data_IF_751341563647
#
_entry.id   IF_751341563647
#
_cell.length_a   1.000
_cell.length_b   1.000
_cell.length_c   1.000
_cell.angle_alpha   90.00
_cell.angle_beta   90.00
_cell.angle_gamma   90.00
#
_symmetry.space_group_name_H-M   'P 1'
#
loop_
_entity.id
_entity.type
_entity.pdbx_description
1 polymer ?
#
# COMPACT_ATOMS: atom_id res chain seq x y z
N UNK A 1 -68.75 3.91 9.70
CA UNK A 1 -68.25 3.27 8.29
C UNK A 1 -66.86 4.26 8.36
N UNK A 2 -65.95 3.50 8.72
CA UNK A 2 -64.61 3.99 8.76
C UNK A 2 -63.71 4.60 7.26
N UNK A 3 -62.76 5.42 7.21
CA UNK A 3 -62.19 5.42 5.92
C UNK A 3 -61.07 6.61 6.64
N UNK A 4 -59.95 6.02 7.61
CA UNK A 4 -58.80 6.67 7.92
C UNK A 4 -58.40 6.08 6.98
N UNK A 5 -57.82 6.90 6.39
CA UNK A 5 -56.45 7.08 5.20
C UNK A 5 -55.04 6.74 5.49
N UNK A 6 -54.85 5.82 5.93
CA UNK A 6 -53.28 5.73 6.28
C UNK A 6 -52.71 6.34 5.08
N UNK A 7 -51.91 7.30 5.33
CA UNK A 7 -51.18 7.69 4.48
C UNK A 7 -49.73 6.77 4.56
N UNK A 8 -49.47 6.46 3.44
CA UNK A 8 -48.31 4.95 3.48
C UNK A 8 -47.02 6.36 3.04
N UNK A 9 -46.02 5.69 4.50
CA UNK A 9 -44.51 6.04 4.66
C UNK A 9 -43.90 6.40 3.11
N UNK A 10 -43.39 7.10 3.08
CA UNK A 10 -41.89 6.77 1.55
C UNK A 10 -41.26 5.65 2.24
N UNK A 11 -41.43 4.61 0.93
CA UNK A 11 -40.39 3.69 0.86
C UNK A 11 -39.13 3.84 1.18
N UNK A 12 -38.74 3.56 2.51
CA UNK A 12 -37.16 3.44 2.90
C UNK A 12 -36.21 2.75 2.02
N UNK A 13 -35.53 3.42 0.89
CA UNK A 13 -34.78 2.79 -0.32
C UNK A 13 -33.74 2.14 0.45
N UNK A 14 -33.70 0.48 0.35
CA UNK A 14 -33.35 -0.62 1.26
C UNK A 14 -31.79 -0.67 0.72
N UNK A 15 -31.09 0.63 0.98
CA UNK A 15 -29.67 0.87 0.96
C UNK A 15 -28.81 -0.72 1.38
N UNK A 16 -27.88 -1.19 0.85
CA UNK A 16 -27.35 -2.34 0.96
C UNK A 16 -25.86 -1.35 1.71
N UNK A 17 -25.36 -1.50 2.88
CA UNK A 17 -24.02 -1.39 3.47
C UNK A 17 -23.18 -2.15 2.88
N UNK A 18 -22.27 -1.31 1.85
CA UNK A 18 -21.06 -2.14 0.86
C UNK A 18 -19.82 -1.51 1.35
N UNK A 19 -18.83 -2.48 1.14
CA UNK A 19 -17.55 -1.64 1.04
C UNK A 19 -17.48 -0.32 -0.01
N UNK A 20 -16.65 0.67 0.92
CA UNK A 20 -16.39 1.36 -0.23
C UNK A 20 -15.48 1.55 -1.32
N UNK A 21 -15.93 1.92 -2.46
CA UNK A 21 -15.42 1.28 -3.46
C UNK A 21 -13.54 1.92 -3.35
N UNK A 22 -13.26 3.24 -2.81
CA UNK A 22 -11.76 3.63 -2.55
C UNK A 22 -11.37 2.33 -2.00
N UNK A 23 -11.92 1.70 -0.99
CA UNK A 23 -11.16 0.69 -0.58
C UNK A 23 -10.75 -0.33 -1.03
N UNK A 24 -12.02 -0.98 -1.77
CA UNK A 24 -11.30 -1.81 -2.71
C UNK A 24 -10.65 -1.28 -3.73
N UNK A 25 -10.53 -0.59 -4.27
CA UNK A 25 -9.19 -0.44 -5.13
C UNK A 25 -8.01 -0.17 -4.31
N UNK A 26 -7.61 0.32 -2.87
CA UNK A 26 -6.98 0.45 -2.74
C UNK A 26 -6.47 -1.32 -2.04
N UNK A 27 -6.96 -1.82 -1.92
CA UNK A 27 -7.03 -3.79 -2.07
C UNK A 27 -6.27 -4.26 -3.42
N UNK A 28 -7.52 -4.03 -3.93
CA UNK A 28 -6.46 -4.27 -5.47
C UNK A 28 -5.59 -4.13 -5.87
N UNK A 29 -5.10 -2.63 -5.55
CA UNK A 29 -3.92 -2.40 -5.92
C UNK A 29 -2.52 -3.00 -5.03
N UNK A 30 -2.98 -3.35 -3.73
CA UNK A 30 -2.19 -4.03 -2.51
C UNK A 30 -1.98 -5.53 -3.35
N UNK A 31 -3.06 -6.02 -3.82
CA UNK A 31 -2.89 -7.20 -4.72
C UNK A 31 -2.28 -7.24 -5.96
N UNK A 32 -1.89 -6.24 -6.76
CA UNK A 32 -1.47 -6.51 -7.45
C UNK A 32 0.00 -6.31 -7.88
N UNK A 33 0.15 -5.68 -6.62
CA UNK A 33 1.53 -5.70 -6.33
C UNK A 33 2.21 -7.17 -6.09
N UNK A 34 1.33 -8.24 -5.64
CA UNK A 34 1.58 -9.35 -5.84
C UNK A 34 1.05 -10.70 -6.28
N UNK A 35 0.82 -9.75 -7.63
CA UNK A 35 0.05 -10.22 -8.65
C UNK A 35 0.79 -11.41 -9.57
N UNK A 36 0.56 -12.56 -9.96
CA UNK A 36 0.95 -13.75 -10.92
C UNK A 36 0.81 -12.94 -12.11
N UNK A 37 2.35 -13.24 -12.60
CA UNK A 37 2.49 -12.75 -14.22
C UNK A 37 1.89 -11.25 -14.61
N UNK A 38 2.05 -10.30 -13.30
CA UNK A 38 1.73 -8.91 -13.41
C UNK A 38 3.03 -8.51 -13.00
N UNK A 39 3.12 -8.41 -11.64
CA UNK A 39 4.20 -7.96 -10.25
C UNK A 39 5.22 -9.22 -10.27
N UNK A 40 4.89 -10.27 -10.02
CA UNK A 40 5.70 -11.49 -9.78
C UNK A 40 5.67 -12.60 -11.05
N UNK A 41 6.48 -13.55 -10.55
CA UNK A 41 6.42 -14.48 -11.96
C UNK A 41 5.14 -15.37 -11.98
N UNK A 42 4.98 -15.66 -12.77
CA UNK A 42 3.76 -16.74 -13.31
C UNK A 42 4.10 -17.70 -12.07
N UNK A 43 3.05 -18.31 -11.28
CA UNK A 43 2.73 -19.54 -10.26
C UNK A 43 2.26 -20.71 -11.29
N UNK A 44 2.30 -21.71 -10.39
CA UNK A 44 2.09 -22.85 -10.99
C UNK A 44 0.47 -23.44 -11.94
N UNK A 45 -0.20 -23.83 -12.13
CA UNK A 45 -1.82 -24.19 -11.97
C UNK A 45 -1.98 -24.32 -10.92
N UNK A 46 -3.27 -24.04 -11.00
CA UNK A 46 -4.11 -24.46 -9.35
C UNK A 46 -3.31 -23.57 -8.01
N UNK A 47 -2.50 -22.84 -8.02
CA UNK A 47 -2.11 -22.07 -6.88
C UNK A 47 -2.61 -20.44 -7.20
N UNK A 48 -3.15 -19.48 -6.33
CA UNK A 48 -3.47 -18.70 -6.07
C UNK A 48 -2.64 -17.30 -6.86
N UNK A 49 -3.60 -16.43 -7.45
CA UNK A 49 -2.75 -15.24 -8.79
C UNK A 49 -2.08 -14.41 -7.74
N UNK A 50 -2.30 -14.38 -6.43
CA UNK A 50 -2.35 -13.07 -5.07
C UNK A 50 -1.33 -14.12 -4.15
N UNK A 51 0.20 -13.80 -4.94
CA UNK A 51 0.91 -15.00 -3.19
C UNK A 51 1.72 -13.22 -2.81
N UNK A 52 1.88 -12.82 -1.46
CA UNK A 52 2.44 -12.03 -1.33
C UNK A 52 3.85 -12.59 -0.96
N UNK A 53 4.55 -12.55 -1.68
CA UNK A 53 6.22 -13.19 -2.19
C UNK A 53 6.63 -11.75 -2.37
N UNK A 54 8.28 -11.74 -1.34
CA UNK A 54 8.81 -10.38 -0.70
C UNK A 54 9.56 -10.16 -2.64
N UNK A 55 9.82 -8.98 -3.04
CA UNK A 55 10.75 -8.87 -4.03
C UNK A 55 12.01 -8.91 -4.77
N UNK A 56 12.63 -8.86 -3.36
CA UNK A 56 13.87 -9.01 -2.86
C UNK A 56 14.72 -9.47 -2.02
N UNK A 57 15.71 -10.42 -1.69
CA UNK A 57 16.23 -10.58 -0.49
C UNK A 57 16.40 -9.62 0.02
N UNK A 58 16.15 -10.06 1.52
CA UNK A 58 17.04 -9.14 2.63
C UNK A 58 15.96 -9.78 3.62
N UNK A 59 15.58 -8.35 4.34
CA UNK A 59 14.63 -8.79 5.57
C UNK A 59 13.47 -9.59 5.54
N UNK A 60 13.30 -10.45 6.22
CA UNK A 60 12.02 -11.10 5.76
C UNK A 60 11.67 -12.37 4.46
N UNK A 61 12.82 -12.34 3.93
CA UNK A 61 13.52 -13.38 2.89
C UNK A 61 14.86 -13.37 2.25
N UNK A 62 15.17 -14.55 2.52
CA UNK A 62 16.44 -15.02 1.80
C UNK A 62 16.89 -15.09 0.07
N UNK A 63 15.96 -15.90 -0.36
CA UNK A 63 15.50 -15.47 -1.39
C UNK A 63 14.64 -14.77 -2.70
N UNK A 64 15.64 -13.74 -3.58
CA UNK A 64 14.61 -12.74 -4.18
C UNK A 64 13.16 -13.53 -5.21
N UNK A 65 12.35 -13.49 -5.63
CA UNK A 65 11.89 -13.93 -6.39
C UNK A 65 12.14 -13.20 -7.64
N UNK A 66 12.54 -14.33 -8.61
CA UNK A 66 13.11 -13.51 -10.33
C UNK A 66 11.56 -12.82 -11.00
N UNK A 67 12.41 -11.76 -11.45
CA UNK A 67 12.17 -10.65 -11.60
C UNK A 67 12.65 -10.33 -13.48
N UNK A 68 11.18 -9.36 -13.83
CA UNK A 68 12.14 -8.61 -15.40
C UNK A 68 12.07 -7.68 -15.24
N UNK A 69 12.27 -6.51 -15.83
CA UNK A 69 12.13 -4.85 -16.26
C UNK A 69 10.92 -4.81 -16.42
N UNK A 70 10.28 -5.42 -17.03
CA UNK A 70 8.23 -5.62 -17.10
C UNK A 70 7.46 -5.59 -16.00
N UNK A 71 7.83 -6.54 -14.91
CA UNK A 71 7.33 -6.96 -13.46
C UNK A 71 7.76 -5.62 -12.52
N UNK A 72 9.37 -5.42 -12.80
CA UNK A 72 9.64 -4.02 -12.24
C UNK A 72 8.88 -2.71 -12.30
N UNK A 73 8.58 -2.42 -14.03
CA UNK A 73 7.92 -1.53 -14.63
C UNK A 73 7.03 -1.75 -14.12
N UNK A 74 5.55 -3.01 -14.18
CA UNK A 74 4.14 -2.75 -13.62
C UNK A 74 4.34 -2.35 -11.85
N UNK A 75 5.00 -3.14 -11.14
CA UNK A 75 5.28 -2.26 -9.59
C UNK A 75 5.55 -1.05 -9.27
N UNK A 76 5.87 -0.25 -10.77
CA UNK A 76 6.59 1.25 -10.58
C UNK A 76 4.74 1.54 -10.96
N UNK A 77 4.25 1.53 -11.81
CA UNK A 77 3.05 1.99 -12.60
C UNK A 77 2.12 1.98 -10.83
N UNK A 78 2.06 0.81 -10.43
CA UNK A 78 0.86 0.74 -9.18
C UNK A 78 2.15 1.17 -7.91
N UNK A 79 3.02 1.55 -7.69
CA UNK A 79 3.02 2.33 -6.35
C UNK A 79 3.39 3.74 -6.84
N UNK A 80 3.10 4.36 -8.14
CA UNK A 80 2.41 5.34 -8.54
C UNK A 80 0.86 5.70 -8.14
N UNK A 81 0.48 4.93 -8.69
CA UNK A 81 -1.21 5.35 -8.23
C UNK A 81 -1.56 4.67 -7.04
N UNK A 82 -0.80 4.14 -5.69
CA UNK A 82 -0.61 4.40 -4.33
C UNK A 82 -0.02 5.37 -3.93
N UNK A 83 0.57 5.73 -4.08
CA UNK A 83 1.38 7.41 -4.10
C UNK A 83 0.39 8.57 -4.43
N UNK A 84 -0.62 8.32 -5.69
CA UNK A 84 -1.24 9.49 -5.99
C UNK A 84 -2.77 9.22 -4.90
N UNK A 85 -2.89 8.18 -5.16
CA UNK A 85 -4.25 8.47 -4.31
C UNK A 85 -3.62 8.72 -2.87
N UNK A 86 -2.74 8.06 -1.97
CA UNK A 86 -2.02 9.10 -0.58
C UNK A 86 -1.46 10.42 -0.61
N UNK A 87 -1.71 11.25 -1.88
CA UNK A 87 -0.90 12.51 -2.27
C UNK A 87 -1.56 13.69 -1.15
N UNK A 88 -3.09 13.52 -1.43
CA UNK A 88 -3.86 14.39 -0.38
C UNK A 88 -3.38 14.78 0.86
N UNK A 89 -2.68 14.32 1.59
CA UNK A 89 -1.89 14.93 2.54
C UNK A 89 -0.70 15.71 2.57
N UNK A 90 -0.28 16.25 1.10
CA UNK A 90 0.80 16.97 0.44
C UNK A 90 0.01 18.44 0.55
N UNK A 91 -0.84 18.49 0.56
CA UNK A 91 -2.09 20.07 0.38
C UNK A 91 -2.69 20.19 2.02
N UNK A 92 -2.15 19.57 3.26
CA UNK A 92 -2.44 19.73 3.89
C UNK A 92 -1.70 20.43 5.28
N UNK A 93 -1.71 21.32 6.09
CA UNK A 93 -0.12 21.49 7.03
C UNK A 93 -0.11 20.15 7.91
N UNK A 94 1.34 20.32 9.03
CA UNK A 94 1.51 19.30 9.34
C UNK A 94 0.68 18.82 11.06
N UNK A 95 0.17 20.23 11.39
CA UNK A 95 -0.87 20.54 12.17
C UNK A 95 -2.90 19.30 11.88
N UNK A 96 -3.30 20.10 10.70
CA UNK A 96 -4.52 19.31 10.63
C UNK A 96 -3.92 18.51 9.77
N UNK A 97 -2.92 17.49 9.21
CA UNK A 97 -3.00 16.25 8.90
C UNK A 97 -2.44 15.50 10.25
N UNK A 98 -2.24 15.72 11.42
CA UNK A 98 -2.26 15.44 12.47
C UNK A 98 -3.32 14.63 13.39
N UNK A 99 -4.39 16.00 13.25
CA UNK A 99 -5.79 15.64 13.46
C UNK A 99 -6.60 15.20 12.81
N UNK A 100 -6.87 15.40 11.55
CA UNK A 100 -7.82 14.98 10.78
C UNK A 100 -7.64 13.37 9.80
N UNK A 101 -5.81 13.51 9.17
CA UNK A 101 -5.23 12.39 8.66
C UNK A 101 -5.53 12.46 7.09
N UNK A 102 -5.53 11.47 6.48
CA UNK A 102 -6.09 10.82 5.26
C UNK A 102 -6.89 9.60 5.59
N UNK A 103 -7.75 9.46 4.29
CA UNK A 103 -8.59 8.11 4.57
C UNK A 103 -7.69 7.05 4.01
N UNK A 104 -7.25 7.20 2.81
CA UNK A 104 -6.41 6.44 2.57
C UNK A 104 -5.18 6.23 2.95
N UNK A 105 -4.05 7.17 3.69
CA UNK A 105 -3.55 6.80 4.66
C UNK A 105 -3.92 5.85 5.75
N UNK A 106 -4.70 6.34 6.43
CA UNK A 106 -5.90 6.02 7.61
C UNK A 106 -5.79 4.16 6.95
N UNK A 107 -6.43 3.84 6.14
CA UNK A 107 -6.98 2.68 5.91
C UNK A 107 -5.54 1.56 5.70
N UNK A 108 -4.61 2.48 4.80
CA UNK A 108 -3.35 1.65 4.28
C UNK A 108 -2.47 1.12 5.88
N UNK A 109 -2.85 2.05 6.65
CA UNK A 109 -1.88 2.05 7.85
C UNK A 109 -2.17 1.68 8.53
N UNK A 110 -3.84 1.40 8.99
CA UNK A 110 -4.47 0.67 10.05
C UNK A 110 -4.82 -0.89 9.55
N UNK A 111 -4.41 -1.08 8.34
CA UNK A 111 -4.50 -2.94 7.90
C UNK A 111 -4.09 -3.94 8.72
N UNK A 112 -4.53 -4.89 9.49
CA UNK A 112 -4.17 -5.76 10.57
C UNK A 112 -3.49 -6.58 10.13
N UNK A 113 -3.97 -7.11 8.51
CA UNK A 113 -3.64 -8.68 8.17
C UNK A 113 -1.70 -8.79 8.24
N UNK A 114 -1.11 -8.80 8.75
CA UNK A 114 0.35 -9.61 9.28
C UNK A 114 0.67 -9.86 7.75
N UNK A 115 0.50 -10.82 7.16
CA UNK A 115 1.19 -11.11 6.15
C UNK A 115 1.40 -9.75 4.94
N UNK A 116 0.26 -9.14 4.70
CA UNK A 116 0.14 -8.35 3.88
C UNK A 116 0.91 -7.09 3.97
N UNK A 117 0.73 -6.53 5.28
CA UNK A 117 1.67 -5.43 5.76
C UNK A 117 3.41 -5.57 5.87
N UNK A 118 3.42 -7.08 6.38
CA UNK A 118 4.65 -7.39 6.09
C UNK A 118 5.20 -7.76 5.08
N UNK A 119 4.04 -8.56 4.14
CA UNK A 119 5.24 -8.17 2.69
C UNK A 119 5.83 -7.09 1.91
N UNK A 120 4.65 -6.26 2.05
CA UNK A 120 5.05 -4.74 1.83
C UNK A 120 5.69 -3.75 2.44
N UNK A 121 5.62 -4.24 3.41
CA UNK A 121 7.22 -3.63 3.71
C UNK A 121 8.69 -4.42 3.76
N UNK A 122 8.69 -5.63 3.90
CA UNK A 122 10.03 -5.90 3.23
C UNK A 122 10.25 -6.08 1.87
N UNK A 123 9.14 -6.15 0.88
CA UNK A 123 9.85 -5.60 -0.28
C UNK A 123 9.43 -4.23 -0.54
N UNK A 124 9.23 -3.41 0.07
CA UNK A 124 10.02 -1.85 -0.03
C UNK A 124 11.20 -1.78 0.16
N UNK A 125 11.50 -2.13 1.53
CA UNK A 125 13.04 -2.21 2.09
C UNK A 125 14.06 -2.71 1.49
N UNK A 126 13.55 -3.95 1.07
CA UNK A 126 15.07 -4.49 0.59
C UNK A 126 15.10 -4.13 -0.75
N UNK A 127 14.13 -3.35 -1.57
CA UNK A 127 14.42 -2.80 -2.75
C UNK A 127 14.66 -1.28 -2.66
N UNK A 128 14.63 -0.71 -1.76
CA UNK A 128 15.80 0.55 -1.45
C UNK A 128 16.87 0.22 -1.16
N UNK A 129 17.22 -0.38 0.07
CA UNK A 129 18.53 -1.13 0.37
C UNK A 129 19.35 -1.28 -0.23
N UNK A 130 18.55 -2.21 -1.07
CA UNK A 130 19.69 -2.88 -2.36
C UNK A 130 20.10 -2.54 -3.23
N UNK A 131 19.56 -1.39 -3.37
CA UNK A 131 20.34 -0.18 -4.72
C UNK A 131 21.53 0.11 -4.37
N UNK A 132 22.28 -0.04 -5.24
CA UNK A 132 23.54 0.85 -5.37
C UNK A 132 23.60 1.94 -6.48
N UNK A 133 23.32 2.76 -6.54
CA UNK A 133 23.59 3.78 -7.49
C UNK A 133 25.21 4.03 -8.32
N UNK A 134 25.86 3.47 -7.66
CA UNK A 134 27.57 3.48 -7.59
C UNK A 134 27.63 2.31 -8.75
N UNK A 135 27.26 1.38 -8.59
CA UNK A 135 26.82 0.29 -9.87
C UNK A 135 26.89 0.11 -10.89
N UNK A 136 25.95 1.48 -11.14
CA UNK A 136 25.44 1.72 -12.16
C UNK A 136 25.77 3.12 -13.28
N UNK A 137 26.61 3.92 -12.76
CA UNK A 137 27.05 4.88 -13.19
C UNK A 137 28.05 4.69 -14.51
N UNK A 138 27.75 4.26 -15.50
CA UNK A 138 28.72 4.74 -16.88
C UNK A 138 28.00 6.24 -16.83
N UNK A 139 29.31 6.91 -17.39
CA UNK A 139 29.15 8.75 -17.28
C UNK A 139 28.32 9.23 -18.07
N UNK A 140 27.07 8.61 -18.94
CA UNK A 140 26.26 9.29 -19.99
C UNK A 140 25.06 9.10 -20.00
N UNK A 141 24.46 8.93 -18.81
CA UNK A 141 22.66 8.57 -18.61
C UNK A 141 22.07 10.47 -18.15
N UNK A 142 23.11 11.38 -18.75
CA UNK A 142 22.22 12.70 -19.17
C UNK A 142 21.52 13.36 -20.07
N UNK A 143 20.88 12.19 -20.51
CA UNK A 143 19.90 12.49 -21.68
C UNK A 143 18.84 11.71 -21.48
N UNK A 144 18.44 11.85 -20.42
CA UNK A 144 16.71 11.80 -20.80
C UNK A 144 15.79 10.36 -20.06
N UNK A 145 16.41 8.82 -20.19
CA UNK A 145 15.89 7.92 -19.60
C UNK A 145 16.27 7.73 -18.03
N UNK A 146 15.05 8.03 -17.18
CA UNK A 146 14.91 7.23 -15.97
C UNK A 146 14.86 5.42 -16.10
N UNK A 147 15.96 4.91 -15.48
CA UNK A 147 15.77 3.37 -15.58
C UNK A 147 14.46 2.97 -14.92
N UNK A 148 13.91 2.01 -15.42
CA UNK A 148 12.61 1.46 -15.17
C UNK A 148 12.86 1.11 -13.04
N UNK A 149 13.99 0.68 -12.79
CA UNK A 149 14.92 -0.29 -11.71
C UNK A 149 15.04 1.22 -10.77
N UNK A 150 15.40 2.36 -11.37
CA UNK A 150 15.56 3.52 -10.08
C UNK A 150 13.97 4.05 -9.88
N UNK A 151 13.10 4.36 -10.97
CA UNK A 151 11.84 4.52 -10.69
C UNK A 151 11.37 3.71 -9.29
N UNK A 152 11.46 2.32 -9.74
CA UNK A 152 11.00 2.07 -8.61
C UNK A 152 11.62 1.86 -7.08
N UNK A 153 12.37 2.09 -7.14
CA UNK A 153 13.23 2.56 -5.97
C UNK A 153 12.78 3.77 -5.43
N UNK A 154 12.62 4.85 -6.42
CA UNK A 154 12.14 6.21 -5.78
C UNK A 154 10.40 5.99 -5.43
N UNK A 155 9.67 5.37 -6.20
CA UNK A 155 8.24 5.44 -5.75
C UNK A 155 8.28 4.40 -4.44
N UNK A 156 9.42 3.32 -4.07
CA UNK A 156 9.84 2.49 -3.29
C UNK A 156 9.75 3.17 -1.53
N UNK A 157 10.91 3.93 -2.26
CA UNK A 157 11.29 4.56 -1.05
C UNK A 157 10.05 5.57 -0.19
N UNK A 158 9.35 6.51 -1.72
CA UNK A 158 8.71 7.59 -1.13
C UNK A 158 7.67 6.80 -0.88
N UNK A 159 6.23 5.46 -1.11
CA UNK A 159 5.40 4.85 -0.44
C UNK A 159 6.09 4.52 0.69
N UNK A 160 7.37 4.40 1.37
CA UNK A 160 7.60 3.30 2.34
C UNK A 160 7.77 3.88 3.71
N UNK A 161 8.30 5.61 3.39
CA UNK A 161 8.62 7.26 3.81
C UNK A 161 6.56 7.58 4.10
N UNK A 162 5.76 7.17 3.23
CA UNK A 162 4.65 7.81 3.61
C UNK A 162 3.78 7.07 4.28
N UNK A 163 3.81 5.47 4.46
CA UNK A 163 3.52 4.94 5.19
C UNK A 163 4.04 5.19 6.67
N UNK A 164 5.69 4.92 6.97
CA UNK A 164 5.87 5.28 8.25
C UNK A 164 6.12 6.45 8.52
N UNK A 165 5.59 7.58 8.22
CA UNK A 165 5.80 8.99 9.22
C UNK A 165 4.34 9.68 8.96
N UNK A 166 3.30 8.67 8.54
CA UNK A 166 1.85 8.87 8.89
C UNK A 166 1.13 8.88 9.99
N UNK A 167 1.05 9.97 10.35
CA UNK A 167 0.08 9.87 12.12
C UNK A 167 -1.09 9.46 11.68
N UNK A 168 -1.58 8.37 12.72
CA UNK A 168 -3.20 8.07 12.81
C UNK A 168 -3.82 9.05 13.52
N UNK A 169 -4.81 9.61 13.30
CA UNK A 169 -5.80 10.24 13.64
C UNK A 169 -6.36 9.56 14.69
N UNK A 170 -6.22 10.31 16.26
CA UNK A 170 -7.11 9.76 16.91
C UNK A 170 -8.99 9.71 16.60
N UNK A 171 -9.14 8.86 16.77
CA UNK A 171 -10.79 8.82 16.99
C UNK A 171 -11.32 9.28 17.94
N UNK A 172 -12.10 10.57 17.76
CA UNK A 172 -13.24 10.86 19.27
C UNK A 172 -14.14 9.72 19.34
N UNK A 173 -14.88 9.03 18.66
CA UNK A 173 -15.42 8.20 19.65
C UNK A 173 -14.82 6.72 19.98
N UNK A 174 -13.59 6.98 20.04
CA UNK A 174 -12.67 5.48 20.70
C UNK A 174 -11.66 5.98 21.77
N UNK A 175 -11.79 6.81 22.07
CA UNK A 175 -10.53 7.39 22.95
C UNK A 175 -9.57 6.52 23.56
N UNK A 176 -10.08 5.18 23.79
CA UNK A 176 -9.53 3.80 24.32
C UNK A 176 -8.51 3.23 23.52
N UNK A 177 -8.99 3.39 22.20
CA UNK A 177 -8.64 2.52 21.25
C UNK A 177 -7.13 3.54 20.06
N UNK A 178 -6.48 3.51 20.89
CA UNK A 178 -4.86 3.84 19.85
C UNK A 178 -4.97 3.71 18.75
N UNK A 179 -5.16 3.96 17.77
CA UNK A 179 -5.11 3.70 16.04
C UNK A 179 -3.77 3.70 15.93
N UNK A 180 -3.66 2.55 15.63
CA UNK A 180 -2.23 1.73 15.83
C UNK A 180 -1.46 1.75 14.12
N UNK A 181 -0.25 2.20 13.66
CA UNK A 181 -0.18 2.11 12.65
C UNK A 181 1.05 0.67 12.61
N UNK A 182 0.11 -0.44 11.64
CA UNK A 182 0.77 -1.46 11.59
C UNK A 182 1.84 -1.50 10.95
N UNK A 183 2.49 -0.50 9.76
CA UNK A 183 3.94 -0.29 9.21
C UNK A 183 4.75 -0.12 10.42
N UNK A 184 4.87 0.79 10.98
CA UNK A 184 5.71 1.03 12.10
C UNK A 184 6.01 0.01 13.07
N UNK A 185 4.58 -0.40 13.46
CA UNK A 185 4.54 -1.42 14.18
C UNK A 185 5.67 -2.62 14.27
N UNK A 186 5.33 -2.99 12.56
CA UNK A 186 6.27 -4.48 12.49
C UNK A 186 8.07 -3.69 11.65
N UNK A 187 7.96 -2.66 11.30
CA UNK A 187 9.16 -2.19 11.38
C UNK A 187 10.52 -2.30 12.68
N UNK A 188 9.51 -1.45 13.69
CA UNK A 188 9.84 -1.76 14.86
C UNK A 188 10.53 -3.22 16.00
N UNK A 189 9.73 -4.13 14.57
CA UNK A 189 10.25 -5.24 15.49
C UNK A 189 11.08 -6.45 14.55
N UNK A 190 11.49 -5.72 12.93
CA UNK A 190 12.27 -6.43 12.48
C UNK A 190 13.77 -7.10 12.79
N UNK A 191 13.99 -6.18 13.83
CA UNK A 191 15.43 -6.88 14.59
C UNK A 191 15.39 -7.96 15.52
N UNK A 192 14.31 -8.70 15.47
CA UNK A 192 14.48 -9.79 16.08
C UNK A 192 15.00 -11.51 14.65
N UNK A 193 15.80 -11.91 15.60
CA UNK A 193 16.10 -12.82 14.62
C UNK A 193 15.24 -14.09 14.27
N UNK A 194 15.32 -14.81 13.17
CA UNK A 194 14.68 -16.12 13.36
C UNK A 194 15.15 -17.02 14.28
#
# INVERSE_FOLDING_TARGET
AENDKKEGKPNAEEYEEVKPLAEELIDTLIDLLFYSDLTITRQAHGHDKVTYAIWQSGVGCNNAVATTKELESNRAEILRLLLALAGQSMYSTPGVLAQAGTRTLTYLCTCQDKQIVLSVLCSLLNTTLKFNPASWRVPYNTLGFKDAKQILVTYSLEFLLTLLVYPIPEQPNQPNMASKNFYRHFLGRLHRPQ
#
